data_IF_151281580813
#
_entry.id   IF_151281580813
#
_cell.length_a   1.000
_cell.length_b   1.000
_cell.length_c   1.000
_cell.angle_alpha   90.00
_cell.angle_beta   90.00
_cell.angle_gamma   90.00
#
_symmetry.space_group_name_H-M   'P 1'
#
loop_
_entity.id
_entity.type
_entity.pdbx_description
1 polymer ?
#
# COMPACT_ATOMS: atom_id res chain seq x y z
N UNK A 1 -21.22 -9.17 9.35
CA UNK A 1 -20.30 -8.40 8.86
C UNK A 1 -20.55 -7.07 10.36
N UNK A 2 -19.74 -6.76 11.11
CA UNK A 2 -20.55 -6.19 12.53
C UNK A 2 -20.13 -4.43 11.71
N UNK A 3 -21.21 -3.83 12.16
CA UNK A 3 -20.97 -2.43 11.45
C UNK A 3 -19.28 -1.56 11.86
N UNK A 4 -18.85 -1.62 12.79
CA UNK A 4 -17.22 -1.31 13.08
C UNK A 4 -16.47 -1.69 12.30
N UNK A 5 -16.30 -2.46 11.67
CA UNK A 5 -15.68 -3.18 10.39
C UNK A 5 -16.25 -2.99 9.24
N UNK A 6 -17.06 -2.07 8.43
CA UNK A 6 -17.62 -1.43 7.86
C UNK A 6 -16.83 0.01 7.55
N UNK A 7 -17.07 0.62 9.21
CA UNK A 7 -16.49 1.89 9.29
C UNK A 7 -15.07 1.54 9.06
N UNK A 8 -14.56 0.70 9.48
CA UNK A 8 -12.36 0.57 9.30
C UNK A 8 -11.81 0.27 8.07
N UNK A 9 -13.41 -0.09 6.94
CA UNK A 9 -13.13 0.23 5.65
C UNK A 9 -13.61 1.31 5.15
N UNK A 10 -13.94 2.00 5.31
CA UNK A 10 -14.52 3.59 4.70
C UNK A 10 -13.47 4.11 5.36
N UNK A 11 -12.52 4.31 5.82
CA UNK A 11 -11.27 4.74 6.79
C UNK A 11 -9.88 4.56 5.07
N UNK A 12 -10.42 3.59 4.17
CA UNK A 12 -9.70 3.04 3.40
C UNK A 12 -10.10 4.03 1.99
N UNK A 13 -11.11 4.25 1.71
CA UNK A 13 -11.54 5.22 1.06
C UNK A 13 -11.30 6.72 1.24
N UNK A 14 -10.52 6.95 0.12
CA UNK A 14 -10.21 8.63 0.08
C UNK A 14 -11.52 9.10 -0.11
N UNK A 15 -10.91 10.46 1.03
CA UNK A 15 -12.20 11.26 1.13
C UNK A 15 -13.04 11.62 0.44
N UNK A 16 -12.49 11.82 -1.07
CA UNK A 16 -13.30 12.75 -2.27
C UNK A 16 -14.02 11.39 -2.54
N UNK A 17 -13.93 10.42 -2.11
CA UNK A 17 -15.10 9.64 -3.12
C UNK A 17 -16.12 9.67 -1.84
N UNK A 18 -16.11 9.72 -0.19
CA UNK A 18 -17.32 9.81 0.53
C UNK A 18 -17.73 10.93 0.29
N UNK A 19 -16.97 12.43 -0.10
CA UNK A 19 -17.77 13.43 -0.18
C UNK A 19 -18.58 13.43 -1.89
N UNK A 20 -18.13 12.51 -2.42
CA UNK A 20 -18.60 12.53 -4.07
C UNK A 20 -19.97 11.71 -3.50
N UNK A 21 -20.08 10.77 -3.32
CA UNK A 21 -21.51 9.90 -2.36
C UNK A 21 -22.44 11.11 -1.50
N UNK A 22 -22.09 12.16 -0.79
CA UNK A 22 -22.73 12.71 -0.21
C UNK A 22 -23.36 14.07 -0.71
N UNK A 23 -22.92 14.67 -2.21
CA UNK A 23 -23.27 15.69 -3.28
C UNK A 23 -24.17 15.25 -3.73
N UNK A 24 -25.66 15.03 -3.05
CA UNK A 24 -26.79 15.00 -3.88
C UNK A 24 -26.99 15.47 -5.07
N UNK A 25 -27.34 14.72 -6.74
CA UNK A 25 -27.21 16.00 -7.65
C UNK A 25 -29.09 16.88 -7.24
N UNK A 26 -28.87 17.81 -7.84
CA UNK A 26 -29.86 18.57 -8.00
C UNK A 26 -31.79 18.23 -8.40
N UNK A 27 -32.30 18.53 -7.52
CA UNK A 27 -33.67 17.32 -7.30
C UNK A 27 -34.58 18.06 -8.64
N UNK A 28 -34.36 17.35 -9.73
CA UNK A 28 -35.89 17.31 -10.19
C UNK A 28 -36.87 17.37 -9.67
N UNK A 29 -37.90 18.45 -9.82
CA UNK A 29 -39.39 18.44 -9.23
C UNK A 29 -40.32 17.12 -9.66
N UNK A 30 -39.91 16.05 -8.54
CA UNK A 30 -40.65 14.45 -8.91
C UNK A 30 -42.14 14.87 -8.34
N UNK A 31 -42.81 14.53 -8.90
CA UNK A 31 -44.62 14.52 -8.72
C UNK A 31 -44.51 13.71 -7.08
N UNK A 32 -45.63 14.37 -6.03
CA UNK A 32 -45.73 13.35 -5.53
C UNK A 32 -46.14 11.80 -5.49
N UNK A 33 -45.00 10.89 -4.99
CA UNK A 33 -45.46 10.17 -5.05
C UNK A 33 -45.55 9.59 -3.61
N UNK A 34 -46.67 8.80 -3.43
CA UNK A 34 -47.55 9.07 -2.39
C UNK A 34 -47.00 8.00 -0.94
N UNK A 35 -47.59 8.09 0.42
CA UNK A 35 -46.93 7.86 1.57
C UNK A 35 -46.77 6.25 1.70
N UNK A 36 -47.25 5.53 0.81
CA UNK A 36 -47.77 4.23 0.50
C UNK A 36 -46.16 3.44 0.20
N UNK A 37 -45.13 4.21 -0.26
CA UNK A 37 -43.64 3.35 -0.43
C UNK A 37 -43.19 3.57 0.70
N UNK A 38 -43.55 4.52 1.86
CA UNK A 38 -42.65 4.43 2.93
C UNK A 38 -42.36 3.48 4.25
N UNK A 39 -44.31 3.10 3.87
CA UNK A 39 -44.51 2.14 4.72
C UNK A 39 -44.32 0.86 4.42
N UNK A 40 -44.50 0.54 3.02
CA UNK A 40 -43.73 -0.76 2.82
C UNK A 40 -42.06 -0.96 3.03
N UNK A 41 -41.75 -0.08 2.68
CA UNK A 41 -40.22 -0.05 2.94
C UNK A 41 -39.79 -0.50 5.24
N UNK A 42 -40.94 0.54 5.51
CA UNK A 42 -40.62 0.27 7.16
C UNK A 42 -41.23 -1.06 7.57
N UNK A 43 -42.13 -1.84 6.91
CA UNK A 43 -42.69 -2.98 7.05
C UNK A 43 -41.35 -4.17 6.40
N UNK A 44 -41.22 -3.89 5.82
CA UNK A 44 -40.23 -4.77 5.31
C UNK A 44 -38.92 -5.11 6.18
N UNK A 45 -38.24 -3.72 6.51
CA UNK A 45 -37.50 -3.95 7.37
C UNK A 45 -37.60 -4.20 9.05
N UNK A 46 -38.97 -4.30 9.47
CA UNK A 46 -39.52 -4.90 10.31
C UNK A 46 -39.57 -6.32 10.78
N UNK A 47 -40.15 -6.24 8.89
CA UNK A 47 -40.05 -8.10 8.95
C UNK A 47 -38.92 -8.93 8.98
N UNK A 48 -37.68 -8.33 8.59
CA UNK A 48 -36.13 -8.61 8.55
C UNK A 48 -36.00 -8.73 9.76
N UNK A 49 -36.08 -7.88 10.77
CA UNK A 49 -35.39 -7.69 11.89
C UNK A 49 -36.12 -8.94 13.03
N UNK A 50 -37.52 -9.40 12.54
CA UNK A 50 -38.39 -10.41 13.09
C UNK A 50 -37.83 -11.62 12.49
N UNK A 51 -37.74 -11.62 11.40
CA UNK A 51 -36.99 -13.26 10.72
C UNK A 51 -35.61 -12.77 11.41
N UNK A 52 -34.27 -12.14 11.58
CA UNK A 52 -33.12 -12.37 12.24
C UNK A 52 -33.37 -12.71 13.77
N UNK A 53 -34.36 -12.09 14.64
CA UNK A 53 -34.13 -12.44 16.11
C UNK A 53 -34.99 -14.23 16.14
N UNK A 54 -36.22 -14.18 15.06
CA UNK A 54 -36.12 -15.57 14.89
C UNK A 54 -35.89 -17.24 14.70
N UNK A 55 -34.85 -16.45 13.66
CA UNK A 55 -33.73 -17.54 13.72
C UNK A 55 -32.02 -17.47 13.85
N UNK A 56 -32.32 -16.76 14.83
CA UNK A 56 -30.63 -16.82 15.60
C UNK A 56 -30.30 -17.71 16.75
N UNK A 57 -31.66 -18.25 17.16
CA UNK A 57 -31.33 -19.55 18.14
C UNK A 57 -30.68 -21.39 17.46
N UNK A 58 -31.19 -20.93 16.34
CA UNK A 58 -30.92 -22.38 15.91
C UNK A 58 -29.79 -22.50 14.78
N UNK A 59 -28.96 -21.38 14.79
CA UNK A 59 -27.83 -21.08 13.87
C UNK A 59 -26.66 -21.52 14.82
N UNK A 60 -26.65 -20.71 16.21
CA UNK A 60 -25.95 -20.94 17.01
C UNK A 60 -25.29 -22.22 17.40
N UNK A 61 -26.78 -23.30 17.30
CA UNK A 61 -26.22 -24.30 17.54
C UNK A 61 -25.35 -25.39 16.89
N UNK A 62 -26.40 -25.37 15.49
CA UNK A 62 -25.47 -25.56 14.38
C UNK A 62 -24.08 -25.61 14.50
N UNK A 63 -23.40 -23.86 14.44
CA UNK A 63 -21.89 -23.37 14.65
C UNK A 63 -20.98 -24.59 15.92
N UNK A 64 -21.71 -24.48 16.95
CA UNK A 64 -21.55 -25.28 18.14
C UNK A 64 -21.00 -26.78 18.05
N UNK A 65 -22.19 -27.21 16.81
CA UNK A 65 -21.96 -28.87 16.51
C UNK A 65 -20.96 -29.01 15.31
N UNK A 66 -20.79 -28.37 14.71
CA UNK A 66 -19.56 -28.25 13.74
C UNK A 66 -18.05 -28.03 14.46
N UNK A 67 -17.79 -27.37 15.24
CA UNK A 67 -16.55 -27.14 16.79
C UNK A 67 -16.75 -28.42 16.80
N UNK A 68 -17.50 -28.84 17.71
CA UNK A 68 -17.25 -30.18 18.52
C UNK A 68 -16.94 -31.16 17.51
N UNK A 69 -16.98 -31.27 15.86
CA UNK A 69 -16.82 -32.37 15.45
C UNK A 69 -14.91 -32.46 15.00
N UNK A 70 -15.17 -31.19 14.90
CA UNK A 70 -13.73 -30.72 14.92
C UNK A 70 -12.40 -30.96 15.79
N UNK A 71 -12.79 -31.23 17.24
CA UNK A 71 -12.32 -31.37 18.22
C UNK A 71 -11.80 -32.48 19.16
N UNK A 72 -12.32 -33.55 18.16
CA UNK A 72 -12.22 -34.96 18.70
C UNK A 72 -11.58 -35.79 17.13
N UNK A 73 -10.59 -35.36 16.25
CA UNK A 73 -9.61 -36.04 15.59
C UNK A 73 -8.22 -35.23 15.67
N UNK A 74 -7.56 -35.85 16.92
CA UNK A 74 -6.33 -35.77 17.33
C UNK A 74 -5.34 -37.16 17.19
N UNK A 75 -4.86 -37.43 16.05
CA UNK A 75 -3.43 -38.63 16.42
C UNK A 75 -2.69 -38.16 17.33
N UNK A 76 -2.41 -39.57 17.94
CA UNK A 76 -1.19 -39.70 19.00
C UNK A 76 0.63 -39.33 18.26
N UNK A 77 1.08 -39.31 18.98
CA UNK A 77 3.05 -38.83 18.37
C UNK A 77 3.25 -40.08 18.97
N UNK A 78 4.49 -40.71 18.52
CA UNK A 78 5.42 -41.69 19.23
C UNK A 78 6.43 -41.54 19.73
N UNK A 79 7.11 -41.61 20.58
CA UNK A 79 7.62 -41.40 21.65
C UNK A 79 8.82 -40.97 21.92
N UNK A 80 9.64 -39.92 22.58
CA UNK A 80 11.24 -39.84 22.93
C UNK A 80 11.95 -40.69 23.25
N UNK A 81 12.80 -40.47 23.01
CA UNK A 81 13.95 -40.73 23.90
C UNK A 81 15.29 -39.87 24.42
N UNK A 82 16.01 -39.80 25.35
CA UNK A 82 17.26 -38.30 25.26
C UNK A 82 18.59 -38.87 25.74
N UNK A 83 19.60 -38.06 24.70
CA UNK A 83 21.06 -37.95 25.54
C UNK A 83 21.96 -36.90 24.87
N UNK A 84 22.23 -36.00 25.58
CA UNK A 84 23.12 -35.71 26.79
C UNK A 84 24.67 -35.02 25.87
N UNK A 85 24.54 -33.61 26.47
CA UNK A 85 25.90 -33.13 26.65
C UNK A 85 26.98 -33.09 25.80
N UNK A 86 27.38 -31.90 25.83
CA UNK A 86 29.00 -31.02 25.55
C UNK A 86 29.11 -29.76 25.53
N UNK A 87 29.10 -29.39 26.62
CA UNK A 87 30.20 -27.79 26.77
C UNK A 87 31.41 -27.98 25.91
N UNK A 88 31.64 -26.62 25.22
CA UNK A 88 33.37 -26.39 25.40
C UNK A 88 33.46 -24.77 24.68
N UNK A 89 33.29 -23.64 25.60
CA UNK A 89 34.25 -22.55 25.32
C UNK A 89 35.64 -22.83 24.96
N UNK A 90 36.14 -21.80 24.09
CA UNK A 90 37.40 -20.88 24.14
C UNK A 90 37.07 -19.97 23.01
N UNK A 91 37.41 -18.33 23.72
CA UNK A 91 37.61 -17.39 23.20
C UNK A 91 38.95 -16.90 22.26
N UNK A 92 39.33 -15.78 22.44
CA UNK A 92 39.81 -15.00 21.47
C UNK A 92 41.23 -14.97 21.16
N UNK A 93 42.03 -14.75 19.94
CA UNK A 93 43.01 -14.61 19.61
C UNK A 93 43.26 -13.81 18.56
N UNK A 94 43.83 -12.13 18.22
CA UNK A 94 44.89 -11.80 18.04
C UNK A 94 44.89 -11.65 16.23
N UNK A 95 45.56 -10.49 15.49
CA UNK A 95 45.94 -9.82 13.99
C UNK A 95 46.97 -10.67 13.81
N UNK A 96 47.60 -10.55 12.27
CA UNK A 96 48.71 -10.33 11.55
C UNK A 96 48.38 -10.18 10.19
N UNK A 97 48.63 -8.72 9.86
CA UNK A 97 48.75 -8.18 8.37
C UNK A 97 50.59 -8.80 7.85
N UNK A 98 50.42 -8.49 6.89
CA UNK A 98 50.98 -9.02 5.27
C UNK A 98 52.32 -9.55 4.51
N UNK A 99 52.03 -9.90 3.51
CA UNK A 99 53.06 -10.47 2.69
C UNK A 99 52.22 -10.52 0.98
N UNK A 100 52.64 -9.64 0.11
CA UNK A 100 52.42 -9.80 -1.08
C UNK A 100 53.30 -10.96 -1.84
N UNK A 101 52.69 -11.61 -2.73
CA UNK A 101 53.24 -12.45 -3.95
C UNK A 101 52.32 -13.09 -4.81
N UNK A 102 52.62 -12.66 -6.05
CA UNK A 102 52.34 -12.80 -7.15
C UNK A 102 51.66 -14.33 -7.82
N UNK A 103 50.70 -15.05 -7.96
CA UNK A 103 50.31 -15.19 -9.57
C UNK A 103 49.16 -15.54 -9.89
N UNK A 104 48.91 -15.74 -10.99
CA UNK A 104 46.84 -15.95 -11.35
C UNK A 104 47.26 -17.37 -11.70
N UNK A 105 46.21 -17.71 -11.10
CA UNK A 105 45.41 -19.14 -11.21
C UNK A 105 44.19 -19.09 -10.59
N UNK A 106 42.84 -19.85 -11.67
CA UNK A 106 41.58 -19.95 -11.61
C UNK A 106 40.91 -19.48 -10.93
N UNK A 107 40.46 -18.55 -10.05
CA UNK A 107 39.54 -18.55 -8.98
C UNK A 107 38.81 -19.61 -9.37
N UNK A 108 38.03 -20.70 -8.50
CA UNK A 108 37.29 -22.01 -8.47
C UNK A 108 36.10 -20.62 -8.35
N UNK A 109 34.78 -20.72 -9.32
CA UNK A 109 33.66 -20.70 -9.30
C UNK A 109 32.95 -20.71 -7.26
N UNK A 110 33.05 -19.82 -6.86
CA UNK A 110 32.33 -20.24 -5.48
C UNK A 110 31.22 -20.35 -5.26
N UNK A 111 30.63 -21.46 -5.12
CA UNK A 111 29.25 -22.13 -5.27
C UNK A 111 28.81 -21.23 -4.77
N UNK A 112 28.00 -20.14 -5.63
CA UNK A 112 27.20 -19.33 -5.07
C UNK A 112 26.07 -19.76 -3.64
N UNK A 113 26.21 -19.68 -2.42
CA UNK A 113 25.18 -20.44 -1.95
C UNK A 113 23.55 -20.30 -2.22
N UNK A 114 22.67 -21.27 -2.75
CA UNK A 114 21.47 -20.89 -3.18
C UNK A 114 20.56 -20.21 -2.36
N UNK A 115 20.24 -18.99 -3.10
CA UNK A 115 19.49 -17.88 -3.03
C UNK A 115 18.34 -18.57 -1.74
N UNK A 116 17.73 -17.91 -0.81
CA UNK A 116 16.25 -18.59 -0.65
C UNK A 116 15.17 -18.15 -1.20
N UNK A 117 14.63 -19.13 -1.69
CA UNK A 117 12.99 -19.32 -2.78
C UNK A 117 12.53 -18.26 -2.27
N UNK A 118 11.85 -17.10 -2.82
CA UNK A 118 10.96 -16.27 -2.26
C UNK A 118 9.56 -16.62 -2.46
N UNK A 119 8.34 -16.79 -1.73
CA UNK A 119 7.22 -17.11 -1.56
C UNK A 119 6.72 -15.61 -2.17
N UNK A 120 5.86 -15.99 -3.39
CA UNK A 120 4.84 -14.50 -3.71
C UNK A 120 3.61 -14.81 -2.96
N UNK A 121 3.28 -13.42 -2.46
CA UNK A 121 2.53 -13.57 -1.25
C UNK A 121 0.66 -13.87 -2.58
N UNK A 122 0.01 -14.25 -2.00
CA UNK A 122 -1.30 -14.84 -2.21
C UNK A 122 -2.03 -13.51 -2.33
N UNK A 123 -1.93 -12.33 -3.05
CA UNK A 123 -3.06 -11.76 -3.00
C UNK A 123 -5.13 -11.50 -2.44
N UNK A 124 -5.15 -13.32 -2.87
CA UNK A 124 -6.33 -13.11 -3.27
C UNK A 124 -7.33 -13.20 -1.36
N UNK A 125 -6.49 -13.47 -0.31
CA UNK A 125 -7.25 -12.94 0.91
C UNK A 125 -6.73 -11.76 1.71
N UNK A 126 -5.78 -10.87 0.88
CA UNK A 126 -5.23 -9.62 1.21
C UNK A 126 -5.59 -7.73 0.77
N UNK A 127 -6.86 -8.29 0.06
CA UNK A 127 -7.43 -6.78 -0.62
C UNK A 127 -6.15 -5.54 -0.95
N UNK A 128 -5.56 -6.18 -2.36
CA UNK A 128 -5.17 -5.55 -3.14
C UNK A 128 -5.97 -3.49 -3.15
N UNK A 129 -6.66 -3.21 -2.61
CA UNK A 129 -7.81 -2.41 -3.50
C UNK A 129 -7.70 -2.12 -4.92
N UNK A 130 -8.86 -1.42 -5.67
CA UNK A 130 -8.75 -1.48 -6.54
C UNK A 130 -7.65 -0.57 -7.56
N UNK A 131 -7.15 -1.04 -8.24
CA UNK A 131 -6.15 -0.06 -9.25
C UNK A 131 -7.02 0.03 -10.56
N UNK A 132 -7.86 0.43 -10.83
CA UNK A 132 -8.05 1.09 -12.18
C UNK A 132 -8.09 2.13 -12.58
N UNK A 133 -7.88 2.83 -13.54
CA UNK A 133 -6.82 4.28 -14.36
C UNK A 133 -7.72 5.14 -15.22
N UNK A 134 -8.37 6.26 -15.25
CA UNK A 134 -9.23 6.27 -16.13
C UNK A 134 -8.02 7.69 -16.73
N UNK A 135 -8.03 8.02 -18.19
CA UNK A 135 -7.16 8.23 -19.13
C UNK A 135 -7.75 8.43 -20.49
N UNK A 136 -7.40 9.76 -21.05
CA UNK A 136 -8.10 9.97 -22.76
C UNK A 136 -6.73 8.91 -23.34
N UNK A 137 -5.38 9.33 -22.74
CA UNK A 137 -4.68 8.50 -23.21
C UNK A 137 -3.55 8.27 -21.98
N UNK A 138 -2.83 6.51 -21.94
CA UNK A 138 -2.08 5.96 -21.40
C UNK A 138 -0.70 7.05 -20.92
N UNK A 139 -0.55 7.64 -22.03
CA UNK A 139 0.64 9.17 -21.60
C UNK A 139 0.24 10.05 -20.83
N UNK A 140 -0.71 10.48 -20.39
CA UNK A 140 -1.31 11.08 -19.61
C UNK A 140 -0.68 10.74 -18.17
N UNK A 141 -0.27 9.12 -17.64
CA UNK A 141 0.41 9.22 -17.02
C UNK A 141 2.02 9.58 -16.49
N UNK A 142 1.94 10.34 -15.60
CA UNK A 142 3.06 10.81 -15.30
C UNK A 142 3.18 10.76 -13.90
N UNK A 143 3.58 9.79 -13.61
CA UNK A 143 3.30 9.32 -12.03
C UNK A 143 4.93 9.53 -11.60
N UNK A 144 6.31 10.20 -12.78
CA UNK A 144 7.45 10.10 -11.55
C UNK A 144 8.21 8.68 -11.51
N UNK A 145 7.88 7.72 -11.92
CA UNK A 145 8.18 6.44 -11.84
C UNK A 145 9.66 6.65 -12.25
N UNK A 146 11.01 6.61 -12.00
CA UNK A 146 12.24 6.86 -12.34
C UNK A 146 12.66 5.41 -13.58
N UNK A 147 11.77 4.47 -13.46
CA UNK A 147 12.22 2.94 -14.21
C UNK A 147 12.21 3.46 -15.78
N UNK A 148 13.00 2.88 -16.44
CA UNK A 148 12.34 2.42 -18.04
C UNK A 148 13.13 1.36 -18.49
N UNK A 149 12.53 1.24 -19.60
CA UNK A 149 13.01 -0.36 -20.29
C UNK A 149 14.70 -0.38 -20.97
N UNK A 150 15.14 1.11 -20.99
CA UNK A 150 16.73 1.25 -21.12
C UNK A 150 17.42 1.24 -20.28
N UNK A 151 17.07 1.34 -18.73
CA UNK A 151 18.03 1.02 -17.38
C UNK A 151 18.72 -0.41 -17.68
N UNK A 152 19.64 -0.79 -17.85
CA UNK A 152 19.94 -2.26 -17.61
C UNK A 152 20.40 -2.72 -16.48
N UNK A 153 19.84 -2.86 -15.37
CA UNK A 153 19.34 -3.79 -14.22
C UNK A 153 19.59 -4.71 -13.85
N UNK A 154 20.27 -5.50 -13.49
CA UNK A 154 20.57 -7.05 -13.86
C UNK A 154 19.87 -7.87 -12.54
N UNK A 155 19.87 -6.77 -11.44
CA UNK A 155 19.10 -7.50 -9.97
C UNK A 155 18.90 -6.49 -9.07
N UNK A 156 17.75 -6.51 -8.33
CA UNK A 156 17.20 -5.44 -7.14
C UNK A 156 17.29 -6.41 -6.07
N UNK A 157 17.29 -5.87 -4.99
CA UNK A 157 17.55 -5.94 -3.69
C UNK A 157 15.46 -6.88 -3.51
N UNK A 158 15.39 -7.40 -2.50
CA UNK A 158 14.06 -8.57 -2.11
C UNK A 158 14.42 -8.22 -0.37
N UNK A 159 13.28 -7.49 0.28
CA UNK A 159 12.93 -7.00 1.51
C UNK A 159 12.39 -8.31 2.22
N UNK A 160 12.58 -8.73 3.53
CA UNK A 160 11.01 -9.24 4.40
C UNK A 160 10.82 -8.21 5.02
N UNK A 161 9.23 -7.63 4.88
CA UNK A 161 8.40 -6.81 5.69
C UNK A 161 8.74 -7.18 7.49
N UNK A 162 9.25 -6.33 8.33
CA UNK A 162 8.91 -5.99 9.70
C UNK A 162 7.62 -5.97 10.17
N UNK A 163 6.65 -4.91 9.28
CA UNK A 163 5.59 -4.43 9.96
C UNK A 163 4.12 -5.45 9.28
N UNK A 164 4.81 -6.76 8.57
CA UNK A 164 3.71 -7.45 7.87
C UNK A 164 2.66 -8.41 9.19
N UNK A 165 1.49 -7.80 8.62
CA UNK A 165 0.00 -8.24 9.23
C UNK A 165 -0.67 -9.23 8.07
N UNK A 166 -0.95 -10.90 8.30
CA UNK A 166 -1.30 -11.70 7.77
C UNK A 166 -3.15 -11.21 7.55
N UNK A 167 -3.24 -10.58 8.80
CA UNK A 167 -5.04 -10.61 9.26
C UNK A 167 -5.41 -9.56 8.64
N UNK A 168 -4.87 -8.36 8.48
CA UNK A 168 -5.00 -6.76 8.30
C UNK A 168 -5.05 -6.31 9.22
N UNK A 169 -4.78 -6.89 11.01
CA UNK A 169 -4.84 -5.97 11.91
C UNK A 169 -3.31 -5.67 12.22
N UNK A 170 -3.61 -3.87 12.37
CA UNK A 170 -2.16 -3.55 12.74
C UNK A 170 -1.60 -4.13 13.97
N UNK A 171 -0.57 -4.87 14.14
CA UNK A 171 0.55 -5.23 15.02
C UNK A 171 1.69 -4.41 14.74
N UNK A 172 2.19 -2.82 16.30
CA UNK A 172 3.10 -2.22 16.00
C UNK A 172 4.43 -3.40 15.85
N UNK A 173 4.66 -2.94 14.95
CA UNK A 173 6.57 -3.60 14.70
C UNK A 173 7.24 -2.07 14.62
N UNK A 174 8.50 -2.39 14.77
CA UNK A 174 9.57 -1.09 14.52
C UNK A 174 9.71 -0.09 14.94
N UNK A 175 9.33 1.08 15.21
CA UNK A 175 9.73 2.09 15.77
C UNK A 175 9.41 1.75 17.14
N UNK A 176 10.07 2.64 18.87
CA UNK A 176 10.06 2.30 20.19
C UNK A 176 9.33 3.49 20.04
N UNK A 177 8.52 3.78 21.14
CA UNK A 177 8.01 4.86 21.66
C UNK A 177 8.93 6.18 21.72
N UNK A 178 9.79 5.64 22.37
CA UNK A 178 11.30 6.79 22.03
C UNK A 178 11.50 7.49 20.81
N UNK A 179 11.44 6.38 20.04
CA UNK A 179 12.27 7.00 18.44
C UNK A 179 11.04 7.53 17.68
N UNK A 180 10.11 7.07 18.20
CA UNK A 180 8.37 7.66 17.83
C UNK A 180 8.65 9.47 18.03
N UNK A 181 8.62 9.37 19.26
CA UNK A 181 8.88 10.85 19.97
C UNK A 181 9.97 11.68 20.20
N UNK A 182 10.75 11.32 19.74
CA UNK A 182 12.50 11.60 18.36
C UNK A 182 12.04 12.28 17.57
N UNK A 183 10.99 11.28 16.62
CA UNK A 183 10.94 11.76 15.07
C UNK A 183 9.77 12.59 14.77
N UNK A 184 9.01 12.66 15.95
CA UNK A 184 7.75 13.55 15.99
C UNK A 184 7.87 15.08 16.72
N UNK A 185 9.24 15.35 17.55
CA UNK A 185 9.72 16.78 17.92
C UNK A 185 10.47 16.89 16.86
N UNK A 186 11.02 16.17 15.89
CA UNK A 186 11.87 16.86 14.92
C UNK A 186 11.42 17.20 13.62
N UNK A 187 10.15 16.47 13.41
CA UNK A 187 9.38 16.31 12.44
C UNK A 187 8.58 18.11 12.66
N UNK A 188 7.87 18.21 14.15
CA UNK A 188 7.24 19.56 14.18
C UNK A 188 8.25 20.61 13.97
N UNK A 189 9.86 20.65 14.83
CA UNK A 189 10.63 21.42 14.40
C UNK A 189 11.06 21.95 13.09
N UNK A 190 10.87 20.90 12.09
CA UNK A 190 10.97 21.31 10.55
C UNK A 190 9.76 21.47 9.64
N UNK A 191 8.91 21.16 10.43
CA UNK A 191 7.37 22.06 9.81
C UNK A 191 7.32 23.08 10.50
N UNK A 192 7.80 23.77 11.57
CA UNK A 192 8.02 25.08 12.55
C UNK A 192 6.39 25.13 13.41
N UNK A 193 6.28 23.64 13.62
CA UNK A 193 4.86 23.92 14.84
C UNK A 193 5.32 23.69 15.96
N UNK A 194 4.97 24.13 17.01
CA UNK A 194 4.85 24.16 18.80
C UNK A 194 3.96 22.74 19.46
N UNK A 195 4.31 21.88 19.58
CA UNK A 195 3.37 20.90 19.89
C UNK A 195 2.52 20.89 21.36
N UNK A 196 1.29 21.30 20.96
CA UNK A 196 0.59 21.49 23.01
C UNK A 196 0.25 20.51 23.41
N UNK A 197 0.46 19.14 22.99
CA UNK A 197 0.04 17.95 23.57
C UNK A 197 0.55 16.83 22.78
N UNK A 198 0.75 15.80 23.83
CA UNK A 198 1.03 14.47 22.72
C UNK A 198 0.11 13.51 23.24
N UNK A 199 -0.19 12.57 22.67
CA UNK A 199 -0.90 11.25 23.03
C UNK A 199 -0.48 10.08 22.55
N UNK A 200 -0.67 9.13 23.24
CA UNK A 200 0.00 7.58 22.80
C UNK A 200 -1.24 7.01 22.31
N UNK A 201 -1.24 6.43 20.84
CA UNK A 201 -2.64 5.54 20.52
C UNK A 201 -1.80 4.09 20.77
N UNK A 202 -3.07 2.97 21.28
CA UNK A 202 -2.98 1.66 21.56
C UNK A 202 -3.80 0.76 21.12
N UNK A 203 -4.35 0.87 19.39
CA UNK A 203 -5.09 0.55 18.77
C UNK A 203 -4.49 -0.78 17.87
N UNK A 204 -3.72 -1.25 18.58
CA UNK A 204 -3.11 -2.64 18.01
C UNK A 204 -4.25 -3.77 18.12
N UNK A 205 -3.91 -4.99 18.01
CA UNK A 205 -4.75 -6.58 17.78
C UNK A 205 -3.51 -7.24 17.69
N UNK A 206 -3.88 -8.59 18.51
CA UNK A 206 -3.21 -9.56 18.54
C UNK A 206 -3.88 -10.84 18.23
N UNK A 207 -2.93 -12.00 17.68
CA UNK A 207 -3.96 -12.97 17.72
C UNK A 207 -3.78 -13.96 18.68
N UNK A 208 -4.52 -14.02 19.63
CA UNK A 208 -4.62 -15.71 20.20
C UNK A 208 -4.68 -16.60 19.55
N UNK A 209 -4.66 -17.94 20.69
CA UNK A 209 -5.07 -19.16 19.83
C UNK A 209 -6.71 -19.24 19.86
N UNK A 210 -7.41 -18.34 20.64
CA UNK A 210 -9.07 -18.35 20.36
C UNK A 210 -9.29 -17.20 19.95
N UNK A 211 -8.94 -16.29 19.41
CA UNK A 211 -9.34 -14.99 19.26
C UNK A 211 -8.29 -13.89 19.04
N UNK A 212 -9.05 -12.65 18.35
CA UNK A 212 -8.23 -11.40 18.22
C UNK A 212 -8.66 -10.67 19.54
N UNK A 213 -7.62 -9.95 19.55
CA UNK A 213 -7.76 -9.08 21.07
C UNK A 213 -7.09 -7.91 20.90
N UNK A 214 -7.65 -7.04 21.77
CA UNK A 214 -7.04 -5.61 20.96
C UNK A 214 -5.55 -5.38 22.11
N UNK A 215 -4.73 -5.01 21.73
CA UNK A 215 -3.34 -4.90 22.13
C UNK A 215 -3.17 -3.89 22.69
N UNK A 216 -3.61 -3.79 24.10
CA UNK A 216 -3.34 -2.27 24.69
C UNK A 216 -2.13 -1.99 25.32
N UNK A 217 -0.97 -2.61 25.04
CA UNK A 217 0.31 -2.93 25.70
C UNK A 217 1.07 -2.12 24.80
N UNK A 218 1.02 -2.35 23.55
CA UNK A 218 1.82 -1.76 22.41
C UNK A 218 1.44 -0.56 21.87
N UNK A 219 2.03 0.72 21.62
CA UNK A 219 2.07 1.53 21.28
C UNK A 219 2.01 1.61 19.45
N UNK A 220 1.16 1.95 19.00
CA UNK A 220 1.00 1.76 17.56
C UNK A 220 1.20 2.85 16.92
N UNK A 221 0.94 4.18 17.06
CA UNK A 221 1.58 5.65 17.23
C UNK A 221 1.45 6.60 18.03
N UNK A 222 2.28 7.75 17.91
CA UNK A 222 2.37 9.20 19.03
C UNK A 222 1.81 10.11 18.15
N UNK A 223 0.95 10.54 18.52
CA UNK A 223 0.28 11.91 17.90
C UNK A 223 0.45 13.39 18.71
N UNK A 224 1.27 14.16 18.19
CA UNK A 224 1.36 15.75 18.69
C UNK A 224 0.41 16.53 18.38
N UNK A 225 -0.86 17.08 19.04
CA UNK A 225 -1.50 18.42 18.70
C UNK A 225 -0.45 19.78 18.86
N UNK A 226 -1.05 20.64 17.51
CA UNK A 226 -0.94 22.22 17.81
C UNK A 226 -1.72 22.37 16.90
N UNK A 227 -1.61 24.63 16.90
CA UNK A 227 -2.97 25.16 16.82
C UNK A 227 -3.51 24.57 15.76
N UNK A 228 -2.90 24.40 14.78
CA UNK A 228 -3.18 24.25 13.48
C UNK A 228 -3.73 22.81 12.94
N UNK A 229 -3.54 21.81 13.83
CA UNK A 229 -3.91 20.36 13.25
C UNK A 229 -3.34 19.38 14.47
N UNK A 230 -2.70 18.09 13.91
CA UNK A 230 -1.69 16.86 14.84
C UNK A 230 -1.02 16.72 13.51
N UNK A 231 0.24 16.22 14.16
CA UNK A 231 1.29 15.32 13.49
C UNK A 231 1.44 14.03 14.63
N UNK A 232 1.33 12.87 13.24
CA UNK A 232 1.05 11.49 14.16
C UNK A 232 2.53 10.56 12.93
N UNK A 233 3.22 9.83 14.38
CA UNK A 233 4.09 9.21 13.66
C UNK A 233 4.29 7.60 14.40
N UNK A 234 3.62 6.84 13.19
CA UNK A 234 3.10 5.62 13.44
C UNK A 234 4.70 4.50 13.78
N UNK A 235 4.70 3.23 14.11
CA UNK A 235 5.18 2.15 14.42
C UNK A 235 6.27 2.16 13.51
N UNK A 236 5.87 2.17 12.22
CA UNK A 236 6.00 1.52 10.88
C UNK A 236 6.86 2.84 10.34
N UNK A 237 7.30 3.80 11.19
CA UNK A 237 8.13 4.59 10.82
C UNK A 237 7.27 5.98 9.79
N UNK A 238 5.88 5.58 9.46
CA UNK A 238 5.12 6.90 9.04
C UNK A 238 5.07 8.18 9.84
N UNK A 239 5.28 9.13 8.85
CA UNK A 239 4.42 10.30 9.56
C UNK A 239 3.38 11.28 8.69
N UNK A 240 2.17 11.68 9.26
CA UNK A 240 1.42 12.26 8.51
C UNK A 240 0.81 13.61 9.64
N UNK A 241 0.98 14.93 8.87
CA UNK A 241 0.71 15.88 9.52
C UNK A 241 -0.71 16.19 8.94
N UNK A 242 -1.71 16.19 9.48
CA UNK A 242 -2.99 16.76 9.34
C UNK A 242 -3.66 18.26 10.31
N UNK A 243 -3.71 19.48 8.74
CA UNK A 243 -4.26 20.67 8.76
C UNK A 243 -5.67 20.31 9.52
N UNK A 244 -6.24 21.09 10.71
CA UNK A 244 -7.37 21.19 10.99
C UNK A 244 -8.79 21.91 10.00
N UNK A 245 -9.92 21.99 10.23
CA UNK A 245 -10.49 22.85 9.56
C UNK A 245 -10.73 22.55 7.78
N UNK A 246 -10.79 23.55 7.17
CA UNK A 246 -10.56 23.97 5.81
C UNK A 246 -8.76 23.58 5.10
N UNK A 247 -8.19 23.24 6.66
CA UNK A 247 -6.40 23.09 5.74
C UNK A 247 -5.65 24.56 5.49
N UNK A 248 -4.87 24.12 5.59
CA UNK A 248 -3.38 25.63 5.55
C UNK A 248 -3.89 26.57 4.21
N UNK A 249 -3.52 27.78 4.28
CA UNK A 249 -3.75 28.24 3.53
C UNK A 249 -2.41 28.25 2.51
N UNK A 250 -2.35 28.37 1.15
CA UNK A 250 -0.95 28.17 0.39
C UNK A 250 -0.87 30.07 -0.18
N UNK A 251 0.40 30.54 0.05
CA UNK A 251 0.60 31.70 -1.21
C UNK A 251 -0.59 32.31 -2.16
N UNK A 252 -1.12 33.18 -2.19
CA UNK A 252 -2.60 33.73 -3.33
C UNK A 252 -2.22 33.65 -4.72
N UNK A 253 -0.61 33.25 -5.35
CA UNK A 253 -0.23 33.29 -6.36
C UNK A 253 -0.47 31.09 -6.55
N UNK A 254 -0.75 30.43 -5.89
CA UNK A 254 -0.76 29.08 -5.23
C UNK A 254 -2.11 28.90 -5.44
N UNK A 255 -2.24 27.45 -5.58
CA UNK A 255 -3.39 26.81 -5.35
C UNK A 255 -2.74 24.97 -5.49
N UNK A 256 -3.77 24.33 -4.44
CA UNK A 256 -3.39 22.62 -4.49
C UNK A 256 -5.04 21.93 -4.70
N UNK A 257 -6.07 23.22 -5.10
CA UNK A 257 -6.98 22.18 -5.54
C UNK A 257 -7.15 20.65 -6.44
N UNK A 258 -7.22 19.63 -6.23
CA UNK A 258 -7.47 18.33 -6.60
C UNK A 258 -7.82 18.39 -7.73
N UNK A 259 -8.95 18.95 -8.57
CA UNK A 259 -9.97 19.07 -9.33
C UNK A 259 -9.88 20.02 -10.68
N UNK A 260 -9.11 21.33 -10.59
CA UNK A 260 -9.13 22.29 -10.83
C UNK A 260 -7.84 23.01 -11.07
N UNK A 261 -6.75 22.41 -11.21
CA UNK A 261 -5.59 23.20 -10.68
C UNK A 261 -4.75 22.18 -12.22
N UNK A 262 -4.29 23.18 -13.28
CA UNK A 262 -3.34 23.13 -14.54
C UNK A 262 -2.12 22.37 -13.95
N UNK A 263 -1.59 21.97 -14.86
CA UNK A 263 -0.28 21.49 -15.35
C UNK A 263 0.94 22.56 -14.85
N UNK A 264 0.78 23.58 -15.45
CA UNK A 264 1.69 24.95 -14.81
C UNK A 264 1.23 25.17 -13.34
N UNK A 265 0.05 25.23 -12.66
CA UNK A 265 0.30 25.78 -11.65
C UNK A 265 0.35 24.41 -10.55
N UNK A 266 0.30 23.70 -10.80
CA UNK A 266 0.61 22.09 -10.64
C UNK A 266 2.09 22.09 -10.25
N UNK A 267 2.95 22.61 -11.40
CA UNK A 267 4.51 22.46 -11.17
C UNK A 267 4.78 23.72 -10.45
N UNK A 268 4.43 24.91 -10.69
CA UNK A 268 4.85 26.45 -9.32
C UNK A 268 4.47 26.05 -7.90
N UNK A 269 3.52 25.14 -7.82
CA UNK A 269 3.10 24.41 -6.63
C UNK A 269 4.13 23.49 -5.66
N UNK A 270 4.26 22.44 -6.82
CA UNK A 270 5.29 21.55 -6.45
C UNK A 270 6.63 22.49 -6.30
N UNK A 271 7.06 23.29 -6.75
CA UNK A 271 8.73 23.82 -6.29
C UNK A 271 8.69 25.06 -5.25
N UNK A 272 7.35 25.43 -4.61
CA UNK A 272 7.43 26.29 -3.56
C UNK A 272 7.00 24.90 -2.52
N UNK A 273 6.30 23.83 -2.59
CA UNK A 273 6.49 22.75 -1.47
C UNK A 273 7.71 22.39 -1.33
N UNK A 274 8.85 22.41 -2.86
CA UNK A 274 10.01 21.48 -2.76
C UNK A 274 10.68 22.65 -1.62
N UNK A 275 11.01 23.71 -1.53
CA UNK A 275 11.54 24.70 -0.91
C UNK A 275 10.88 24.96 0.56
N UNK A 276 9.63 25.29 0.85
CA UNK A 276 8.86 25.22 2.08
C UNK A 276 9.45 24.60 2.90
N UNK A 277 9.24 23.18 2.18
CA UNK A 277 9.49 21.52 3.39
C UNK A 277 10.60 21.13 3.36
N UNK A 278 11.52 21.81 2.66
CA UNK A 278 12.93 21.00 2.33
C UNK A 278 13.51 20.26 3.85
N UNK A 279 13.05 21.28 4.90
CA UNK A 279 13.92 20.63 5.86
C UNK A 279 13.30 19.40 6.62
N UNK A 280 11.73 19.20 6.39
CA UNK A 280 11.10 18.20 6.39
C UNK A 280 11.17 17.00 5.82
N UNK A 281 11.33 17.17 4.79
CA UNK A 281 11.44 15.99 2.99
C UNK A 281 12.81 15.57 4.04
N UNK A 282 13.42 16.28 4.07
CA UNK A 282 15.24 15.62 4.28
C UNK A 282 15.41 14.85 3.17
N UNK A 283 15.47 15.31 2.22
CA UNK A 283 15.93 14.21 0.91
C UNK A 283 17.24 14.98 0.66
N UNK A 284 18.05 14.53 -0.12
CA UNK A 284 19.40 14.66 -0.57
C UNK A 284 19.12 15.70 -1.99
N UNK A 285 18.21 15.00 -2.49
CA UNK A 285 18.15 15.24 -3.78
C UNK A 285 16.30 14.77 -3.96
N UNK A 286 15.06 15.75 -3.87
CA UNK A 286 13.72 15.71 -3.57
C UNK A 286 13.74 15.95 -5.60
N UNK A 287 12.64 15.05 -5.73
CA UNK A 287 12.17 15.07 -6.66
C UNK A 287 10.69 15.21 -6.84
N UNK A 288 10.28 16.25 -7.10
CA UNK A 288 8.58 16.83 -7.14
C UNK A 288 8.01 16.14 -8.66
N UNK A 289 6.70 15.64 -8.63
CA UNK A 289 6.09 15.09 -9.33
C UNK A 289 4.67 15.19 -9.46
N UNK A 290 3.74 15.55 -9.96
CA UNK A 290 2.30 15.77 -9.80
C UNK A 290 1.78 14.86 -10.91
N UNK A 291 0.90 13.72 -10.31
CA UNK A 291 -0.11 13.40 -11.02
C UNK A 291 -1.54 12.81 -11.18
N UNK A 292 -1.94 11.58 -11.39
CA UNK A 292 -3.54 12.11 -11.11
C UNK A 292 -4.46 11.02 -12.61
N UNK A 293 -5.88 10.57 -11.96
CA UNK A 293 -6.41 9.99 -12.89
C UNK A 293 -7.72 10.78 -12.73
N UNK A 294 -8.97 10.31 -14.27
CA UNK A 294 -10.09 10.86 -13.83
C UNK A 294 -11.07 10.49 -12.96
N UNK A 295 -11.93 10.91 -11.74
CA UNK A 295 -12.95 9.84 -11.34
C UNK A 295 -13.94 9.66 -11.88
N UNK A 296 -14.82 8.89 -11.63
CA UNK A 296 -16.30 8.86 -11.99
C UNK A 296 -17.48 10.21 -12.11
N UNK A 297 -16.79 11.28 -12.18
CA UNK A 297 -17.37 12.77 -12.55
C UNK A 297 -16.87 13.09 -13.30
N UNK A 298 -15.60 12.36 -14.31
CA UNK A 298 -15.17 12.81 -14.92
C UNK A 298 -14.12 14.46 -14.79
N UNK A 299 -13.96 14.21 -13.44
CA UNK A 299 -12.66 15.00 -12.92
C UNK A 299 -11.77 14.66 -12.84
N UNK A 300 -10.50 15.19 -13.15
CA UNK A 300 -8.78 14.82 -12.99
C UNK A 300 -8.40 15.40 -11.79
N UNK A 301 -8.00 14.12 -10.56
CA UNK A 301 -8.32 14.01 -9.04
C UNK A 301 -6.65 14.40 -9.37
N UNK A 302 -5.68 15.29 -8.72
CA UNK A 302 -4.14 15.72 -8.76
C UNK A 302 -3.92 15.16 -7.15
N UNK A 303 -2.50 14.60 -7.17
CA UNK A 303 -1.53 14.80 -6.02
C UNK A 303 -0.39 15.08 -6.42
N UNK A 304 0.29 15.17 -5.60
CA UNK A 304 1.55 16.30 -5.70
C UNK A 304 2.33 14.93 -4.48
N UNK A 305 3.74 14.76 -5.07
CA UNK A 305 4.58 13.64 -4.40
C UNK A 305 5.72 14.15 -4.64
N UNK A 306 6.60 13.48 -3.97
CA UNK A 306 8.57 13.84 -3.83
C UNK A 306 8.93 12.36 -3.68
N UNK A 307 9.92 12.27 -4.07
CA UNK A 307 10.70 10.67 -3.44
C UNK A 307 12.71 11.48 -3.78
N UNK A 308 12.70 10.73 -2.49
CA UNK A 308 14.45 10.60 -2.78
C UNK A 308 15.04 10.51 -4.01
N UNK A 309 15.75 11.16 -4.91
CA UNK A 309 16.13 10.91 -6.25
C UNK A 309 17.76 10.86 -6.31
N UNK A 310 18.47 10.78 -5.23
CA UNK A 310 19.72 10.73 -5.03
C UNK A 310 20.24 9.15 -4.95
N UNK A 311 21.42 9.10 -5.82
CA UNK A 311 22.34 7.84 -5.79
C UNK A 311 21.89 7.14 -7.13
N UNK A 312 22.07 5.94 -7.47
CA UNK A 312 22.41 5.28 -8.29
C UNK A 312 20.72 4.90 -9.07
N UNK A 313 20.70 4.27 -10.32
CA UNK A 313 19.54 3.89 -11.12
C UNK A 313 18.48 2.62 -9.77
N UNK A 314 19.48 2.18 -9.23
CA UNK A 314 18.68 1.22 -8.21
C UNK A 314 18.65 1.88 -6.98
N UNK A 315 19.09 2.40 -6.30
CA UNK A 315 18.52 3.47 -5.31
C UNK A 315 17.31 4.89 -6.11
N UNK A 316 17.33 5.13 -6.86
CA UNK A 316 16.49 5.93 -7.03
C UNK A 316 14.87 5.11 -7.31
N UNK A 317 14.92 3.93 -7.83
CA UNK A 317 13.79 3.26 -7.78
C UNK A 317 13.45 2.66 -6.18
N UNK A 318 14.63 1.91 -5.81
CA UNK A 318 13.90 2.04 -3.95
C UNK A 318 13.25 2.88 -3.39
N UNK A 319 14.04 4.43 -3.92
CA UNK A 319 13.48 5.34 -3.29
C UNK A 319 12.07 5.76 -3.72
N UNK A 320 11.64 5.87 -4.92
CA UNK A 320 10.89 5.83 -5.21
C UNK A 320 9.78 5.24 -5.10
N UNK A 321 9.78 3.84 -4.18
CA UNK A 321 9.03 3.04 -3.99
C UNK A 321 8.63 3.11 -2.61
N UNK A 322 9.98 3.24 -1.33
CA UNK A 322 9.77 3.23 -0.59
C UNK A 322 9.63 4.74 0.91
N UNK A 323 10.39 5.50 -0.24
CA UNK A 323 11.01 7.14 0.44
C UNK A 323 10.51 7.89 -0.16
N UNK A 324 9.12 8.42 0.46
CA UNK A 324 8.02 8.78 -0.37
C UNK A 324 7.58 9.99 0.60
N UNK A 325 7.04 11.37 0.29
CA UNK A 325 6.26 12.18 0.58
C UNK A 325 5.40 12.78 0.00
N UNK A 326 4.17 12.74 0.36
CA UNK A 326 2.62 13.15 -0.18
C UNK A 326 2.12 14.39 0.31
N UNK A 327 1.76 15.34 -0.46
CA UNK A 327 0.92 16.45 0.07
C UNK A 327 -0.55 16.55 -0.55
N UNK A 328 -1.74 16.25 0.16
CA UNK A 328 -3.04 16.33 -0.66
C UNK A 328 -3.10 17.44 -0.11
N UNK A 329 -3.99 17.78 -1.65
CA UNK A 329 -5.10 19.13 -1.64
C UNK A 329 -6.21 18.65 -1.34
N UNK A 330 -6.78 19.81 -0.32
CA UNK A 330 -8.60 20.49 -0.51
C UNK A 330 -8.94 20.55 -1.54
N UNK A 331 -10.43 21.10 -1.14
CA UNK A 331 -11.48 21.27 -2.33
C UNK A 331 -11.36 22.92 -2.70
N UNK A 332 -11.28 23.56 -1.50
CA UNK A 332 -10.80 24.96 -1.46
C UNK A 332 -9.46 25.87 -1.96
N UNK A 333 -8.70 24.95 -2.56
CA UNK A 333 -7.53 25.21 -2.81
C UNK A 333 -6.25 25.18 -2.08
N UNK A 334 -6.35 24.66 -0.54
CA UNK A 334 -5.70 24.93 0.90
C UNK A 334 -5.10 22.72 0.79
N UNK A 335 -3.82 23.15 1.51
CA UNK A 335 -3.26 21.63 1.94
C UNK A 335 -3.78 21.20 3.19
N UNK A 336 -4.11 20.19 3.07
CA UNK A 336 -5.35 19.42 4.12
C UNK A 336 -4.37 18.62 5.04
N UNK A 337 -3.44 17.98 3.91
CA UNK A 337 -2.58 16.88 5.13
C UNK A 337 -1.38 16.98 4.19
N UNK A 338 0.02 16.52 4.91
CA UNK A 338 1.40 15.87 4.32
C UNK A 338 1.93 14.43 4.99
N UNK A 339 1.96 13.38 3.99
CA UNK A 339 2.09 12.18 4.59
C UNK A 339 3.97 11.81 3.75
N UNK A 340 4.78 11.36 4.83
CA UNK A 340 6.16 11.08 4.78
C UNK A 340 6.32 9.27 4.81
N UNK A 341 6.86 8.71 3.99
CA UNK A 341 6.89 7.26 4.32
C UNK A 341 8.57 6.98 4.14
N UNK A 342 8.75 5.86 5.24
CA UNK A 342 9.90 5.34 4.88
C UNK A 342 10.01 4.15 5.23
N UNK A 343 9.12 2.94 4.16
CA UNK A 343 8.80 2.18 4.22
C UNK A 343 10.09 0.17 4.47
N UNK A 344 11.02 0.93 4.38
CA UNK A 344 12.22 -0.15 4.99
C UNK A 344 12.73 0.29 5.93
N UNK A 345 12.25 0.98 6.84
CA UNK A 345 12.98 1.24 8.42
C UNK A 345 12.69 0.10 9.21
N UNK A 346 11.91 -0.66 8.86
CA UNK A 346 11.17 -1.83 9.80
C UNK A 346 11.72 -3.10 8.24
N UNK A 347 12.23 -3.32 7.87
CA UNK A 347 12.61 -3.93 6.59
C UNK A 347 13.84 -4.87 6.68
N UNK A 348 13.80 -5.74 6.64
CA UNK A 348 14.82 -6.95 6.68
C UNK A 348 15.54 -7.50 5.18
N UNK A 349 16.84 -6.69 4.67
CA UNK A 349 16.78 -7.40 3.19
C UNK A 349 17.81 -8.90 3.07
N UNK A 350 16.77 -9.45 2.36
CA UNK A 350 16.65 -10.60 2.08
C UNK A 350 18.24 -11.20 1.12
N UNK A 351 18.40 -10.50 -0.09
CA UNK A 351 19.56 -10.57 -0.92
C UNK A 351 19.04 -9.54 -2.25
N UNK A 352 19.60 -9.40 -2.92
CA UNK A 352 19.98 -9.22 -4.16
C UNK A 352 19.47 -10.33 -5.32
N UNK A 353 18.34 -10.35 -6.06
CA UNK A 353 17.88 -10.91 -7.01
C UNK A 353 17.62 -10.88 -8.09
N UNK A 354 18.40 -11.50 -9.28
CA UNK A 354 18.17 -11.27 -10.63
C UNK A 354 16.84 -10.99 -11.34
N UNK A 355 16.50 -9.97 -12.11
CA UNK A 355 15.46 -9.60 -12.73
C UNK A 355 15.35 -10.21 -14.05
N UNK A 356 14.37 -11.09 -14.28
CA UNK A 356 13.51 -11.06 -15.84
C UNK A 356 13.84 -10.15 -16.73
N UNK A 357 13.96 -9.98 -17.83
CA UNK A 357 13.11 -9.22 -18.84
C UNK A 357 11.78 -8.71 -18.81
N UNK A 358 11.70 -7.57 -19.37
CA UNK A 358 10.24 -7.02 -20.05
C UNK A 358 9.42 -7.99 -20.69
N UNK A 359 9.92 -8.62 -21.66
CA UNK A 359 9.72 -9.50 -22.80
C UNK A 359 9.53 -10.75 -22.11
N UNK A 360 10.13 -11.01 -21.08
CA UNK A 360 9.43 -12.62 -20.06
C UNK A 360 8.61 -12.19 -19.46
N UNK A 361 8.22 -11.23 -18.74
CA UNK A 361 7.27 -10.69 -17.87
C UNK A 361 6.06 -10.67 -18.65
N UNK A 362 5.99 -9.86 -20.21
CA UNK A 362 4.95 -10.19 -20.79
C UNK A 362 4.72 -11.31 -21.40
N UNK A 363 5.58 -12.44 -21.46
CA UNK A 363 5.15 -13.61 -21.46
C UNK A 363 4.20 -14.19 -20.95
N UNK A 364 4.99 -14.47 -19.40
CA UNK A 364 4.06 -14.03 -18.33
C UNK A 364 2.66 -14.04 -17.58
N UNK A 365 2.21 -12.52 -18.44
CA UNK A 365 1.27 -12.16 -18.47
C UNK A 365 0.19 -12.35 -19.38
N UNK A 366 0.51 -13.34 -20.78
CA UNK A 366 -0.38 -13.13 -21.50
C UNK A 366 -0.34 -15.01 -21.22
N UNK A 367 0.73 -15.57 -20.53
CA UNK A 367 0.48 -17.05 -20.24
C UNK A 367 -0.43 -17.42 -18.43
N UNK A 368 -0.79 -16.24 -17.90
CA UNK A 368 -1.99 -16.05 -17.01
C UNK A 368 -1.35 -16.47 -15.66
N UNK A 369 0.31 -15.89 -15.51
CA UNK A 369 1.04 -15.76 -14.34
C UNK A 369 0.61 -14.29 -13.94
N UNK A 370 -0.31 -13.71 -13.52
CA UNK A 370 -0.14 -12.57 -12.91
C UNK A 370 -1.08 -12.16 -11.89
N UNK A 371 -1.05 -11.23 -11.83
CA UNK A 371 -2.03 -10.77 -10.02
C UNK A 371 -2.77 -8.97 -10.46
N UNK A 372 -3.97 -9.13 -10.15
CA UNK A 372 -4.36 -8.29 -10.50
C UNK A 372 -6.02 -7.52 -9.62
N UNK A 373 -6.23 -6.45 -9.39
CA UNK A 373 -7.13 -5.71 -8.57
C UNK A 373 -8.58 -4.93 -9.45
N UNK A 374 -7.96 -5.46 -10.41
CA UNK A 374 -9.35 -5.24 -11.28
C UNK A 374 -10.20 -6.36 -11.85
N UNK A 375 -11.27 -6.85 -12.05
CA UNK A 375 -12.45 -7.53 -11.83
C UNK A 375 -12.14 -8.52 -13.44
N UNK A 376 -11.25 -7.49 -14.70
CA UNK A 376 -11.38 -8.17 -15.81
C UNK A 376 -10.37 -9.06 -16.06
N UNK A 377 -10.41 -10.59 -16.27
CA UNK A 377 -9.16 -11.04 -16.75
C UNK A 377 -8.69 -10.39 -18.04
N UNK A 378 -7.12 -10.80 -18.08
CA UNK A 378 -6.49 -9.98 -19.19
C UNK A 378 -6.52 -10.13 -20.28
N UNK A 379 -7.05 -9.08 -21.16
CA UNK A 379 -7.71 -9.25 -22.70
C UNK A 379 -7.09 -9.47 -23.20
N UNK A 380 -5.64 -9.52 -23.69
CA UNK A 380 -4.50 -10.02 -24.31
C UNK A 380 -3.35 -8.88 -24.47
N UNK A 381 -2.63 -8.97 -25.36
CA UNK A 381 -1.45 -8.69 -25.28
C UNK A 381 -1.40 -7.12 -26.12
N UNK A 382 -2.82 -7.13 -27.04
CA UNK A 382 -2.52 -5.74 -27.61
C UNK A 382 -3.35 -4.85 -26.82
N UNK A 383 -3.64 -5.61 -25.74
CA UNK A 383 -4.05 -4.00 -24.75
C UNK A 383 -3.14 -3.82 -23.97
N UNK A 384 -2.17 -4.13 -23.51
CA UNK A 384 -0.82 -3.83 -23.29
C UNK A 384 -0.76 -2.63 -23.61
N UNK A 385 -0.68 -1.20 -22.89
CA UNK A 385 -0.77 0.24 -23.11
C UNK A 385 0.58 0.73 -22.49
N UNK A 386 0.84 0.22 -21.37
CA UNK A 386 2.63 0.39 -20.87
C UNK A 386 3.08 -0.18 -19.74
N UNK A 387 4.01 0.04 -19.30
CA UNK A 387 4.71 -1.16 -18.36
C UNK A 387 5.98 -0.01 -17.75
N UNK A 388 5.92 -0.78 -16.50
CA UNK A 388 6.51 0.11 -15.15
C UNK A 388 7.24 -1.05 -14.36
N UNK A 389 8.46 -0.70 -13.85
CA UNK A 389 8.79 -1.62 -12.61
C UNK A 389 8.78 -1.00 -11.28
N UNK A 390 8.11 -1.94 -10.38
CA UNK A 390 7.91 -0.96 -9.23
C UNK A 390 7.83 -2.05 -7.74
N UNK A 391 7.70 -1.89 -6.41
CA UNK A 391 7.31 -2.73 -5.44
C UNK A 391 6.00 -2.50 -5.28
N UNK A 392 5.99 -3.38 -4.68
CA UNK A 392 4.38 -3.42 -3.53
C UNK A 392 4.84 -2.93 -2.69
N UNK A 393 3.99 -2.01 -1.52
CA UNK A 393 5.01 -1.66 -0.14
C UNK A 393 3.53 -1.62 0.51
N UNK A 394 3.62 -1.95 1.96
CA UNK A 394 2.51 -1.36 3.33
C UNK A 394 2.53 -2.99 3.65
N UNK A 395 1.86 -2.58 5.00
CA UNK A 395 1.28 -4.00 5.92
C UNK A 395 1.20 -4.96 5.42
N UNK A 396 0.75 -5.21 4.27
CA UNK A 396 -0.14 -6.37 3.34
C UNK A 396 0.57 -7.28 3.10
N UNK A 397 1.82 -6.89 2.73
CA UNK A 397 3.03 -7.51 1.69
C UNK A 397 3.95 -8.17 2.78
N UNK A 398 4.05 -9.16 3.06
CA UNK A 398 5.21 -9.64 3.38
C UNK A 398 6.71 -9.65 3.22
N UNK A 399 6.38 -9.65 1.67
CA UNK A 399 7.90 -9.48 0.79
C UNK A 399 7.63 -8.27 0.18
N UNK A 400 8.43 -7.36 -0.07
CA UNK A 400 8.92 -6.52 -0.52
C UNK A 400 9.61 -7.09 -1.95
N UNK A 401 9.25 -7.22 -3.07
CA UNK A 401 10.14 -7.60 -3.92
C UNK A 401 9.36 -6.99 -5.48
N UNK A 402 10.16 -6.65 -6.36
CA UNK A 402 9.88 -6.23 -7.69
C UNK A 402 9.10 -6.90 -8.61
N UNK A 403 7.73 -5.83 -9.30
CA UNK A 403 6.93 -6.66 -9.82
C UNK A 403 7.04 -5.89 -11.23
N UNK A 404 6.75 -5.95 -12.70
CA UNK A 404 6.41 -5.43 -13.72
C UNK A 404 5.03 -4.98 -13.65
N UNK A 405 4.55 -3.87 -13.44
CA UNK A 405 2.87 -3.82 -13.71
C UNK A 405 3.01 -2.89 -14.96
N UNK A 406 2.16 -3.69 -15.91
CA UNK A 406 1.18 -3.86 -16.92
C UNK A 406 0.00 -2.58 -16.63
N UNK A 407 -0.35 -1.31 -17.41
CA UNK A 407 -1.30 -0.98 -17.39
C UNK A 407 -1.83 -1.73 -18.53
N UNK A 408 -3.36 -2.24 -18.78
CA UNK A 408 -3.69 -2.54 -19.66
C UNK A 408 -5.31 -1.99 -19.75
N UNK A 409 -5.51 -1.32 -21.02
CA UNK A 409 -6.78 -1.57 -21.46
C UNK A 409 -7.96 -2.21 -21.36
N UNK A 410 -8.98 -1.84 -20.73
CA UNK A 410 -9.58 -2.49 -20.23
C UNK A 410 -11.21 -2.44 -21.09
N UNK A 411 -12.04 -3.98 -21.45
CA UNK A 411 -12.75 -3.69 -22.63
C UNK A 411 -14.15 -2.63 -22.32
N UNK A 412 -14.71 -2.16 -22.26
CA UNK A 412 -15.95 -0.68 -22.17
C UNK A 412 -17.07 -1.70 -21.57
N UNK A 413 -17.17 -1.35 -20.57
CA UNK A 413 -18.94 -2.49 -20.17
C UNK A 413 -18.30 -3.73 -19.32
N UNK A 414 -17.02 -3.92 -18.98
CA UNK A 414 -16.85 -5.12 -18.32
C UNK A 414 -17.28 -5.07 -17.06
N UNK A 415 -17.59 -6.12 -16.12
CA UNK A 415 -17.55 -5.99 -14.96
C UNK A 415 -17.02 -5.02 -14.34
N UNK A 416 -17.30 -4.30 -13.56
CA UNK A 416 -16.67 -3.11 -12.60
C UNK A 416 -16.02 -2.20 -12.88
N UNK A 417 -15.88 -2.39 -14.81
CA UNK A 417 -15.41 -0.99 -15.45
C UNK A 417 -16.64 -0.03 -15.50
N UNK A 418 -16.70 0.83 -15.15
CA UNK A 418 -17.52 2.36 -16.19
C UNK A 418 -17.55 1.82 -17.41
N UNK A 419 -19.02 1.81 -17.78
CA UNK A 419 -19.14 2.07 -19.49
C UNK A 419 -18.45 2.93 -19.69
N UNK A 420 -17.45 3.30 -21.46
CA UNK A 420 -17.44 4.45 -22.03
C UNK A 420 -18.49 5.26 -21.61
N UNK A 421 -18.86 6.07 -21.21
CA UNK A 421 -19.63 7.36 -21.76
C UNK A 421 -19.02 7.95 -22.86
N UNK A 422 -19.29 7.96 -24.30
CA UNK A 422 -18.51 8.15 -25.42
C UNK A 422 -18.83 9.46 -25.97
N UNK A 423 -18.77 10.04 -24.66
CA UNK A 423 -18.76 11.57 -24.83
C UNK A 423 -17.36 12.01 -24.14
N UNK A 424 -16.97 11.56 -23.14
CA UNK A 424 -15.36 12.26 -22.73
C UNK A 424 -14.19 11.70 -23.67
N UNK A 425 -14.14 10.31 -24.03
CA UNK A 425 -13.29 9.95 -24.88
C UNK A 425 -12.04 9.57 -23.98
N UNK A 426 -12.63 9.65 -22.28
CA UNK A 426 -11.88 8.34 -21.48
C UNK A 426 -11.79 7.22 -21.31
N UNK A 427 -10.78 6.37 -21.33
CA UNK A 427 -10.07 4.74 -21.46
C UNK A 427 -9.85 4.31 -20.28
N UNK A 428 -10.33 3.47 -19.69
CA UNK A 428 -9.90 2.53 -18.34
C UNK A 428 -8.80 1.56 -18.66
N UNK A 429 -7.65 1.41 -17.76
CA UNK A 429 -6.95 0.99 -17.91
C UNK A 429 -6.77 0.29 -16.38
N UNK A 430 -6.42 -0.99 -16.00
CA UNK A 430 -6.41 -2.21 -14.96
C UNK A 430 -4.80 -2.12 -14.90
N UNK A 431 -4.74 -2.49 -13.71
CA UNK A 431 -3.18 -2.59 -13.01
C UNK A 431 -3.01 -4.51 -13.11
N UNK A 432 -2.06 -4.99 -13.73
CA UNK A 432 -1.77 -6.28 -13.56
C UNK A 432 -0.54 -6.80 -13.53
N UNK A 433 0.06 -7.01 -12.36
CA UNK A 433 1.37 -7.33 -11.33
C UNK A 433 2.12 -8.71 -11.77
N UNK A 434 3.13 -8.69 -12.54
CA UNK A 434 3.99 -9.52 -12.76
C UNK A 434 4.86 -9.95 -12.14
N UNK A 435 5.29 -10.87 -10.92
CA UNK A 435 6.91 -10.89 -9.90
C UNK A 435 8.19 -10.73 -11.09
N UNK A 436 8.66 -9.92 -10.92
CA UNK A 436 9.87 -9.31 -11.79
C UNK A 436 11.27 -10.72 -11.18
N UNK A 437 11.23 -11.75 -10.87
CA UNK A 437 11.70 -12.69 -10.36
C UNK A 437 12.23 -13.96 -11.09
N UNK A 438 13.28 -14.30 -11.33
CA UNK A 438 13.21 -15.94 -12.08
C UNK A 438 12.24 -16.81 -11.43
N UNK A 439 12.07 -17.81 -12.33
CA UNK A 439 11.28 -18.92 -11.36
C UNK A 439 11.97 -19.96 -10.37
N UNK A 440 13.55 -19.90 -10.99
CA UNK A 440 14.72 -20.28 -10.04
C UNK A 440 14.52 -19.68 -8.95
N UNK A 441 14.55 -18.02 -8.56
CA UNK A 441 14.04 -17.35 -7.31
C UNK A 441 12.93 -17.43 -6.64
N UNK A 442 11.83 -17.97 -7.23
CA UNK A 442 10.28 -17.87 -6.44
C UNK A 442 10.06 -19.50 -5.95
N UNK A 443 9.20 -20.12 -5.57
CA UNK A 443 8.10 -21.08 -4.64
C UNK A 443 7.24 -21.31 -5.15
N UNK A 444 6.28 -20.30 -5.74
CA UNK A 444 5.27 -20.39 -6.31
C UNK A 444 5.20 -18.95 -7.45
N UNK A 445 5.02 -19.54 -8.68
CA UNK A 445 4.97 -17.95 -9.69
C UNK A 445 3.15 -18.29 -9.45
N UNK A 446 2.73 -16.99 -8.98
CA UNK A 446 1.08 -16.65 -9.18
C UNK A 446 0.05 -16.72 -10.82
N UNK A 447 -0.80 -17.47 -10.64
CA UNK A 447 -1.98 -17.80 -12.07
C UNK A 447 -2.94 -17.26 -11.35
N UNK A 448 -3.47 -16.77 -12.14
CA UNK A 448 -4.40 -15.96 -12.50
C UNK A 448 -5.87 -17.07 -12.55
N UNK A 449 -6.61 -17.09 -11.30
CA UNK A 449 -7.84 -17.91 -11.30
C UNK A 449 -8.98 -17.37 -11.34
N UNK A 450 -9.56 -16.37 -12.07
CA UNK A 450 -11.17 -15.61 -12.24
C UNK A 450 -10.80 -14.65 -10.59
N UNK A 451 -10.38 -15.21 -9.62
CA UNK A 451 -10.26 -14.17 -8.83
C UNK A 451 -9.71 -12.96 -8.94
N UNK A 452 -10.24 -11.42 -7.95
CA UNK A 452 -9.30 -10.21 -7.77
C UNK A 452 -9.55 -9.76 -6.66
N UNK A 453 -8.18 -8.92 -6.67
CA UNK A 453 -8.38 -8.56 -5.11
C UNK A 453 -8.83 -7.17 -4.93
#
# INVERSE_FOLDING_TARGET
MKGSQLLDKMELIHPAYIDAAEKRPPEKKKKALGWSAIAACLCLSLALIFLISHYREPLSDLISREQKTLLNATPEPPGADPQASGLAHIGPSAASEPTSGEAAAGLPSAALSAREKITIPDLSNSGMGYEGYSYHDISELKNGNPWSKELKLKSLPVYKSGIFDPDGLYTPKGLTLAEMEEILHQAAAHLGFELLSTEEHRDGYMRTKESIVKDETSVTSLEGSFDQGSLEVRADGSITCRFSGEGMDLPEELSMTYSKTDDAQAEKTLAWLSETYADFLAFDKAEAFSWGDFNINNEFIRRYEFFEAAGDDTQKILNYNFRRAGFAPGDTGKLISIRKNDDLTAAEKMGDYPLISVEEARTRLINGHYQTSVPVEFPGKDAIAKVELIYRTGGQEEVFLPYYRFYVLLPSGAKGVPPEENETGLKNYGAYYVPALSDDDVKNMPTYDGHFN
#
